data_IF_831870525105
#
_entry.id   IF_831870525105
#
_cell.length_a   1.000
_cell.length_b   1.000
_cell.length_c   1.000
_cell.angle_alpha   90.00
_cell.angle_beta   90.00
_cell.angle_gamma   90.00
#
_symmetry.space_group_name_H-M   'P 1'
#
loop_
_entity.id
_entity.type
_entity.pdbx_description
1 polymer ?
#
# COMPACT_ATOMS: atom_id res chain seq x y z
N UNK A 1 -14.41 8.00 -12.34
CA UNK A 1 -13.39 7.11 -12.24
C UNK A 1 -12.89 7.09 -13.29
N UNK A 2 -11.46 7.19 -13.76
CA UNK A 2 -11.01 7.19 -15.32
C UNK A 2 -10.87 6.34 -15.99
N UNK A 3 -11.84 5.24 -16.21
CA UNK A 3 -11.91 3.89 -16.63
C UNK A 3 -11.10 3.05 -16.88
N UNK A 4 -10.20 3.59 -15.64
CA UNK A 4 -9.02 2.17 -15.76
C UNK A 4 -9.59 1.24 -15.02
N UNK A 5 -8.49 0.23 -15.63
CA UNK A 5 -9.34 -1.56 -15.46
C UNK A 5 -8.97 -1.96 -13.59
N UNK A 6 -9.94 -2.62 -13.87
CA UNK A 6 -10.01 -2.95 -12.31
C UNK A 6 -8.13 -3.99 -11.97
N UNK A 7 -7.70 -5.01 -13.01
CA UNK A 7 -6.35 -5.29 -12.99
C UNK A 7 -5.01 -4.16 -12.91
N UNK A 8 -5.66 -2.83 -13.72
CA UNK A 8 -4.32 -1.86 -13.44
C UNK A 8 -4.51 -1.13 -12.40
N UNK A 9 -6.36 -1.04 -11.34
CA UNK A 9 -6.65 -0.41 -9.93
C UNK A 9 -5.57 -1.29 -8.55
N UNK A 10 -5.81 -2.75 -9.11
CA UNK A 10 -5.22 -4.03 -8.41
C UNK A 10 -3.40 -3.77 -8.58
N UNK A 11 -2.69 -3.39 -9.20
CA UNK A 11 -1.83 -3.36 -9.63
C UNK A 11 -1.20 -1.92 -8.84
N UNK A 12 -1.76 -0.92 -8.88
CA UNK A 12 -1.94 0.34 -8.48
C UNK A 12 -1.52 0.11 -6.70
N UNK A 13 -2.61 -0.73 -6.41
CA UNK A 13 -2.48 -0.98 -4.91
C UNK A 13 -1.11 -1.47 -4.19
N UNK A 14 -0.96 -3.23 -5.21
CA UNK A 14 0.16 -3.47 -5.10
C UNK A 14 1.04 -2.77 -4.77
N UNK A 15 1.93 -1.52 -5.80
CA UNK A 15 2.52 -1.01 -6.09
C UNK A 15 2.93 -0.38 -4.72
N UNK A 16 1.70 0.77 -4.75
CA UNK A 16 1.75 1.52 -3.26
C UNK A 16 2.39 0.60 -2.45
N UNK A 17 1.48 -0.58 -1.77
CA UNK A 17 1.71 -1.04 -0.94
C UNK A 17 2.96 -1.52 -0.35
N UNK A 18 3.66 -1.81 -1.83
CA UNK A 18 5.21 -2.46 -1.85
C UNK A 18 6.28 -1.37 -1.70
N UNK A 19 5.85 -0.47 -2.20
CA UNK A 19 6.79 0.73 -1.78
C UNK A 19 6.87 1.23 -0.54
N UNK A 20 5.72 1.23 0.12
CA UNK A 20 5.63 2.08 1.61
C UNK A 20 6.10 0.64 2.53
N UNK A 21 5.92 -0.68 2.26
CA UNK A 21 6.85 -1.65 2.90
C UNK A 21 8.02 -1.74 2.96
N UNK A 22 8.77 -1.35 1.73
CA UNK A 22 10.20 -0.94 1.78
C UNK A 22 10.86 0.28 2.64
N UNK A 23 9.60 1.20 2.50
CA UNK A 23 10.33 2.55 3.37
C UNK A 23 9.95 1.98 4.87
N UNK A 24 9.32 1.82 5.32
CA UNK A 24 8.97 1.22 6.51
C UNK A 24 9.75 -0.28 7.14
N UNK A 25 10.17 -0.96 5.90
CA UNK A 25 11.30 -1.93 6.56
C UNK A 25 12.67 -1.39 7.02
N UNK A 26 13.16 -0.32 6.57
CA UNK A 26 14.02 0.47 6.89
C UNK A 26 13.98 1.06 8.21
N UNK A 27 12.83 1.03 8.82
CA UNK A 27 13.14 1.65 10.29
C UNK A 27 12.04 0.44 10.90
N UNK A 28 11.60 -0.29 10.97
CA UNK A 28 11.06 -0.97 11.44
C UNK A 28 11.80 -2.77 11.59
N UNK A 29 12.50 -2.58 10.55
CA UNK A 29 13.40 -3.97 10.41
C UNK A 29 12.67 -5.73 10.47
N UNK A 30 11.57 -5.36 10.25
CA UNK A 30 10.47 -6.75 10.22
C UNK A 30 9.34 -6.17 9.35
N UNK A 31 9.54 -7.38 8.46
CA UNK A 31 9.15 -7.18 6.99
C UNK A 31 7.39 -7.46 7.35
N UNK A 32 6.63 -8.20 8.07
CA UNK A 32 5.11 -8.33 8.39
C UNK A 32 5.10 -7.17 9.33
N UNK A 33 5.30 -6.79 9.85
CA UNK A 33 5.18 -5.78 10.75
C UNK A 33 4.79 -4.39 9.33
N UNK A 34 6.12 -3.94 9.03
CA UNK A 34 6.30 -2.95 7.82
C UNK A 34 5.17 -3.34 7.00
N UNK A 35 4.54 -4.83 6.22
CA UNK A 35 3.60 -4.58 5.43
C UNK A 35 2.15 -4.50 6.64
N UNK A 36 1.72 -5.04 7.30
CA UNK A 36 0.41 -4.38 8.03
C UNK A 36 0.24 -3.21 8.52
N UNK A 37 1.59 -2.16 8.59
CA UNK A 37 1.61 -0.77 8.82
C UNK A 37 1.50 -0.26 7.11
N UNK A 38 1.55 -0.70 6.19
CA UNK A 38 1.88 0.23 4.80
C UNK A 38 0.11 -0.32 4.65
N UNK A 39 -0.33 -1.13 4.70
CA UNK A 39 -1.76 -1.47 4.65
C UNK A 39 -2.52 -0.76 5.37
N UNK A 40 -2.57 -0.48 7.32
CA UNK A 40 -3.32 -0.16 7.55
C UNK A 40 -3.16 1.77 7.25
N UNK A 41 -2.24 2.48 6.62
CA UNK A 41 -1.86 3.97 6.07
C UNK A 41 -2.58 3.51 4.25
N UNK A 42 -2.49 2.29 3.73
CA UNK A 42 -3.71 2.85 2.48
C UNK A 42 -5.00 2.65 2.83
N UNK A 43 -5.34 1.20 3.57
CA UNK A 43 -6.92 1.47 4.24
C UNK A 43 -7.59 2.79 4.47
N UNK A 44 -6.24 3.68 5.54
CA UNK A 44 -6.68 4.83 5.89
C UNK A 44 -6.75 6.27 4.77
N UNK A 45 -5.60 6.05 3.38
CA UNK A 45 -6.22 6.44 2.94
C UNK A 45 -7.13 6.43 1.81
N UNK A 46 -7.88 5.28 1.59
CA UNK A 46 -9.28 5.27 0.82
C UNK A 46 -10.00 5.42 1.68
N UNK A 47 -9.93 5.35 2.76
CA UNK A 47 -11.27 5.86 3.55
C UNK A 47 -11.70 7.54 4.23
N UNK A 48 -10.52 7.84 3.39
CA UNK A 48 -10.55 9.10 3.06
C UNK A 48 -11.17 10.05 1.94
N UNK A 49 -11.83 9.40 0.83
CA UNK A 49 -11.63 9.36 -0.76
C UNK A 49 -14.15 9.08 -0.57
#
# INVERSE_FOLDING_TARGET
>A
PFGTSEDDMNQMANTVLATMTVVLFAQIHDREKAFERAFSYWQAYCGQQ
#
